data_IF_140608820991
#
_entry.id   IF_140608820991
#
_cell.length_a   1.000
_cell.length_b   1.000
_cell.length_c   1.000
_cell.angle_alpha   90.00
_cell.angle_beta   90.00
_cell.angle_gamma   90.00
#
_symmetry.space_group_name_H-M   'P 1'
#
loop_
_entity.id
_entity.type
_entity.pdbx_description
1 polymer ?
#
# COMPACT_ATOMS: atom_id res chain seq x y z
N UNK A 1 3.99 -29.11 8.05
CA UNK A 1 5.71 -28.04 7.62
C UNK A 1 4.83 -27.13 6.58
N UNK A 2 5.34 -25.89 6.88
CA UNK A 2 5.07 -24.77 5.27
C UNK A 2 6.01 -24.07 5.36
N UNK A 3 6.23 -23.51 3.92
CA UNK A 3 7.41 -22.55 3.62
C UNK A 3 6.81 -21.10 3.80
N UNK A 4 7.74 -19.94 4.55
CA UNK A 4 7.43 -18.87 4.75
C UNK A 4 8.83 -17.90 4.97
N UNK A 5 8.88 -17.11 4.53
CA UNK A 5 9.90 -15.72 4.50
C UNK A 5 9.94 -14.99 6.13
N UNK A 6 10.85 -15.42 6.75
CA UNK A 6 10.91 -14.98 7.82
C UNK A 6 12.59 -14.42 8.07
N UNK A 7 11.84 -13.16 8.74
CA UNK A 7 12.95 -11.90 9.39
C UNK A 7 13.34 -12.36 11.02
N UNK A 8 14.67 -12.78 11.07
CA UNK A 8 15.14 -13.38 11.99
C UNK A 8 16.50 -12.50 12.60
N UNK A 9 16.71 -12.10 13.83
CA UNK A 9 18.04 -12.18 14.82
C UNK A 9 18.99 -12.15 14.08
N UNK A 10 20.51 -11.51 13.75
CA UNK A 10 21.95 -12.00 13.34
C UNK A 10 22.02 -12.64 14.83
N UNK A 11 22.60 -13.52 14.48
CA UNK A 11 23.24 -14.51 15.69
C UNK A 11 24.30 -14.09 16.42
N UNK A 12 25.32 -13.20 16.22
CA UNK A 12 25.92 -12.44 16.55
C UNK A 12 25.97 -11.05 17.20
N UNK A 13 26.75 -11.47 18.47
CA UNK A 13 26.73 -10.56 19.70
C UNK A 13 26.56 -8.84 19.13
N UNK A 14 26.82 -8.72 18.03
CA UNK A 14 26.65 -7.13 17.48
C UNK A 14 25.40 -6.40 17.53
N UNK A 15 25.05 -5.95 17.99
CA UNK A 15 23.38 -5.41 18.04
C UNK A 15 23.23 -4.14 16.56
N UNK A 16 24.31 -3.98 16.00
CA UNK A 16 24.31 -3.04 14.41
C UNK A 16 24.40 -3.91 13.39
N UNK A 17 24.57 -5.17 13.35
CA UNK A 17 24.11 -5.66 12.42
C UNK A 17 22.71 -6.25 11.93
N UNK A 18 22.19 -5.68 11.06
CA UNK A 18 20.68 -5.83 10.36
C UNK A 18 20.38 -7.17 10.61
N UNK A 19 18.77 -7.30 11.17
CA UNK A 19 17.83 -8.43 10.96
C UNK A 19 18.05 -9.56 9.50
N UNK A 20 18.25 -10.76 9.30
CA UNK A 20 17.96 -11.31 8.17
C UNK A 20 17.10 -12.02 7.51
N UNK A 21 16.69 -11.83 6.40
CA UNK A 21 15.16 -12.43 5.98
C UNK A 21 15.57 -14.02 5.59
N UNK A 22 14.96 -15.02 5.37
CA UNK A 22 15.00 -16.16 4.84
C UNK A 22 14.13 -16.87 4.61
N UNK A 23 13.99 -17.42 3.54
CA UNK A 23 12.92 -18.74 2.89
C UNK A 23 13.00 -20.27 4.16
N UNK A 24 12.80 -20.09 5.07
CA UNK A 24 12.64 -21.60 5.81
C UNK A 24 10.98 -22.42 6.01
N UNK A 25 11.61 -23.72 5.87
CA UNK A 25 10.63 -24.50 6.44
C UNK A 25 9.77 -24.23 8.21
N UNK A 26 8.90 -24.73 8.42
CA UNK A 26 7.85 -24.18 9.79
C UNK A 26 6.70 -24.97 9.88
N UNK A 27 6.62 -25.17 11.56
CA UNK A 27 5.74 -26.16 11.99
C UNK A 27 4.60 -25.14 11.69
N UNK A 28 3.24 -25.73 12.43
CA UNK A 28 1.88 -24.87 12.30
C UNK A 28 2.08 -23.72 12.78
N UNK A 29 1.46 -23.28 12.41
CA UNK A 29 1.22 -21.56 12.69
C UNK A 29 0.78 -21.12 14.33
N UNK A 30 1.78 -19.96 14.48
CA UNK A 30 1.23 -20.07 15.81
C UNK A 30 0.23 -19.60 16.17
N UNK A 31 -0.70 -20.57 17.39
CA UNK A 31 -1.89 -20.51 17.37
C UNK A 31 -2.53 -19.48 19.27
N UNK A 32 -0.99 -18.97 19.00
CA UNK A 32 -1.05 -17.59 20.21
C UNK A 32 -1.89 -16.60 20.04
N UNK A 33 -1.74 -16.57 18.28
CA UNK A 33 -2.24 -14.95 17.66
C UNK A 33 -3.49 -15.47 16.69
N UNK A 34 -4.53 -14.41 17.10
CA UNK A 34 -5.58 -15.20 15.80
C UNK A 34 -6.59 -16.14 16.13
N UNK A 35 -7.98 -16.16 15.51
CA UNK A 35 -8.75 -17.01 15.39
C UNK A 35 -9.34 -17.67 14.20
N UNK A 36 -8.42 -17.28 12.92
CA UNK A 36 -8.44 -18.35 11.65
C UNK A 36 -7.54 -18.39 10.73
N UNK A 37 -7.08 -19.76 10.49
CA UNK A 37 -6.39 -20.45 9.92
C UNK A 37 -6.35 -20.63 8.95
N UNK A 38 -5.46 -19.63 7.57
CA UNK A 38 -5.53 -19.55 6.25
C UNK A 38 -4.69 -20.74 5.46
N UNK A 39 -5.32 -20.81 4.53
CA UNK A 39 -4.05 -21.83 3.39
C UNK A 39 -3.84 -20.67 2.33
N UNK A 40 -2.59 -19.73 2.25
CA UNK A 40 -1.79 -18.63 1.53
C UNK A 40 -2.45 -19.04 0.52
N UNK A 41 -2.54 -18.27 -0.74
CA UNK A 41 -2.28 -18.18 -1.78
C UNK A 41 -1.62 -17.34 -2.85
N UNK A 42 -1.51 -15.66 -2.50
CA UNK A 42 -0.75 -14.54 -2.52
C UNK A 42 -0.39 -14.07 -1.67
N UNK A 43 0.46 -13.30 -1.96
CA UNK A 43 1.06 -11.99 -1.05
C UNK A 43 0.93 -10.94 -2.06
N UNK A 44 2.04 -10.19 -1.54
CA UNK A 44 2.54 -9.14 -2.38
C UNK A 44 3.85 -8.50 -1.54
N UNK A 45 4.83 -8.06 -2.89
CA UNK A 45 5.47 -7.26 -2.07
C UNK A 45 5.31 -5.44 -1.63
N UNK A 46 5.24 -4.77 -0.74
CA UNK A 46 5.21 -3.32 -0.35
C UNK A 46 7.00 -3.04 0.16
N UNK A 47 6.95 -1.37 -0.17
CA UNK A 47 7.79 -0.51 0.61
C UNK A 47 8.01 -0.97 1.83
N UNK A 48 7.29 -1.62 2.82
CA UNK A 48 7.34 -1.71 4.17
C UNK A 48 7.85 -3.31 4.47
N UNK A 49 6.99 -3.86 3.24
CA UNK A 49 7.27 -5.61 3.64
C UNK A 49 8.87 -5.52 2.65
N UNK A 50 10.08 -4.46 1.96
CA UNK A 50 10.83 -4.27 1.66
C UNK A 50 11.71 -3.69 2.58
N UNK A 51 11.69 -2.91 3.66
CA UNK A 51 12.31 -2.72 4.52
C UNK A 51 12.18 -3.65 5.51
N UNK A 52 11.47 -3.90 5.89
CA UNK A 52 11.12 -5.38 6.48
C UNK A 52 12.42 -6.52 6.31
N UNK A 53 12.34 -7.05 4.94
CA UNK A 53 13.31 -7.95 4.80
C UNK A 53 14.82 -7.30 4.62
N UNK A 54 14.57 -6.05 4.46
CA UNK A 54 16.17 -5.82 4.50
C UNK A 54 16.70 -5.60 5.84
N UNK A 55 15.93 -6.19 7.43
CA UNK A 55 15.90 -5.41 8.06
C UNK A 55 16.09 -4.09 8.59
N UNK A 56 15.55 -3.07 8.19
CA UNK A 56 15.55 -2.06 8.51
C UNK A 56 14.82 -1.79 10.14
N UNK A 57 15.68 -1.10 11.42
CA UNK A 57 15.21 -1.05 12.21
C UNK A 57 13.65 0.06 12.25
N UNK A 58 13.08 -1.12 13.53
CA UNK A 58 11.42 0.07 13.88
C UNK A 58 10.24 -0.60 12.57
N UNK A 59 10.46 -1.26 11.78
CA UNK A 59 9.44 -2.27 11.10
C UNK A 59 8.95 -3.02 11.77
N UNK A 60 9.62 -4.11 11.93
CA UNK A 60 9.47 -5.76 12.52
C UNK A 60 9.62 -5.24 14.01
N UNK A 61 8.97 -5.37 15.04
CA UNK A 61 8.50 -5.36 16.42
C UNK A 61 8.73 -6.56 17.09
N UNK A 62 8.97 -7.86 17.12
CA UNK A 62 9.31 -8.83 17.39
C UNK A 62 10.24 -9.66 16.26
N UNK A 63 11.44 -11.17 16.55
CA UNK A 63 11.79 -11.44 16.00
C UNK A 63 12.05 -13.10 16.98
N UNK A 64 11.81 -14.19 16.08
CA UNK A 64 11.70 -14.57 14.63
C UNK A 64 10.16 -14.09 14.38
N UNK A 65 9.87 -13.93 13.17
CA UNK A 65 8.33 -13.15 12.65
C UNK A 65 8.72 -13.57 10.78
N UNK A 66 7.53 -14.08 10.66
CA UNK A 66 6.94 -14.31 9.21
C UNK A 66 6.93 -12.72 8.50
N UNK A 67 7.23 -12.84 7.66
CA UNK A 67 7.15 -11.25 6.78
C UNK A 67 6.16 -11.25 6.05
N UNK A 68 5.30 -9.95 5.23
CA UNK A 68 4.77 -9.81 4.35
C UNK A 68 2.61 -9.41 5.13
N UNK A 69 2.83 -8.19 4.74
CA UNK A 69 1.86 -7.07 5.71
C UNK A 69 0.38 -7.15 4.74
N UNK A 70 0.37 -8.49 3.51
CA UNK A 70 -0.59 -8.64 2.41
C UNK A 70 -1.01 -10.09 2.61
N UNK A 71 -2.37 -10.72 2.66
CA UNK A 71 -2.71 -12.00 2.84
C UNK A 71 -3.63 -12.12 1.79
N UNK A 72 -3.96 -12.88 0.66
CA UNK A 72 -5.42 -13.30 0.14
C UNK A 72 -5.16 -14.92 -0.13
N UNK A 73 -6.01 -15.55 0.57
CA UNK A 73 -6.50 -17.23 0.67
C UNK A 73 -7.56 -17.47 0.72
N UNK A 74 -7.55 -18.75 1.32
CA UNK A 74 -8.83 -19.72 1.59
C UNK A 74 -8.88 -19.81 2.95
N UNK A 75 -9.73 -19.74 4.01
CA UNK A 75 -10.09 -20.26 5.53
C UNK A 75 -9.74 -21.72 5.34
N UNK A 76 -9.01 -22.08 6.36
CA UNK A 76 -8.98 -23.60 6.64
C UNK A 76 -9.77 -24.11 8.10
N UNK A 77 -9.83 -23.25 8.63
CA UNK A 77 -10.56 -22.89 9.86
C UNK A 77 -10.23 -22.35 10.60
N UNK A 78 -11.86 -21.80 11.49
CA UNK A 78 -12.37 -20.36 12.21
C UNK A 78 -12.44 -20.88 13.74
N UNK A 79 -11.88 -20.59 14.19
CA UNK A 79 -12.77 -20.43 16.00
C UNK A 79 -13.13 -19.65 16.78
N UNK A 80 -14.50 -20.07 17.44
CA UNK A 80 -14.92 -19.33 18.17
C UNK A 80 -15.84 -18.83 17.54
N UNK A 81 -16.00 -17.36 18.06
CA UNK A 81 -16.86 -16.36 17.20
C UNK A 81 -16.78 -15.90 15.75
N UNK A 82 -14.98 -16.01 15.42
CA UNK A 82 -15.04 -16.23 14.14
C UNK A 82 -15.71 -17.21 13.01
N UNK A 83 -15.96 -18.52 13.62
CA UNK A 83 -16.44 -19.60 13.40
C UNK A 83 -18.40 -19.10 12.83
N UNK A 84 -18.54 -18.11 13.16
CA UNK A 84 -19.78 -17.72 12.94
C UNK A 84 -19.91 -16.39 11.53
N UNK A 85 -18.93 -16.30 11.09
CA UNK A 85 -18.50 -15.27 10.07
C UNK A 85 -17.54 -15.74 8.70
N UNK A 86 -17.08 -16.64 9.02
CA UNK A 86 -16.48 -17.35 8.27
C UNK A 86 -16.28 -19.08 8.43
N UNK A 87 -16.77 -19.42 6.81
CA UNK A 87 -16.36 -21.04 6.77
C UNK A 87 -15.22 -21.56 6.08
N UNK A 88 -15.24 -22.82 6.51
CA UNK A 88 -13.79 -23.01 5.67
C UNK A 88 -14.45 -23.24 3.87
N UNK A 89 -13.56 -22.80 3.08
CA UNK A 89 -13.45 -22.42 2.18
C UNK A 89 -14.11 -21.06 1.60
N UNK A 90 -14.09 -20.32 2.46
CA UNK A 90 -14.36 -18.37 2.34
C UNK A 90 -12.57 -18.85 1.17
N UNK A 91 -12.92 -17.40 0.45
CA UNK A 91 -11.91 -16.68 0.04
C UNK A 91 -11.90 -14.92 0.62
N UNK A 92 -10.73 -14.92 1.52
CA UNK A 92 -10.40 -13.83 2.22
C UNK A 92 -9.12 -13.15 1.90
N UNK A 93 -9.19 -12.00 2.21
CA UNK A 93 -8.05 -11.06 1.92
C UNK A 93 -8.28 -10.36 3.65
N UNK A 94 -6.79 -9.75 3.37
CA UNK A 94 -6.00 -8.89 4.46
C UNK A 94 -4.82 -8.35 4.44
N UNK A 95 -5.40 -6.95 4.82
CA UNK A 95 -4.07 -5.86 4.16
C UNK A 95 -3.39 -5.34 5.87
N UNK A 96 -2.40 -5.09 5.79
CA UNK A 96 -1.96 -4.53 7.11
C UNK A 96 -2.79 -5.02 8.27
N UNK A 97 -3.04 -4.52 9.56
CA UNK A 97 -3.83 -5.03 10.83
C UNK A 97 -2.24 -5.74 11.77
N UNK A 98 -1.00 -5.18 11.39
CA UNK A 98 -0.09 -5.64 12.15
C UNK A 98 0.40 -6.92 11.50
N UNK A 99 0.45 -7.40 10.59
CA UNK A 99 0.48 -8.13 9.84
C UNK A 99 2.02 -8.13 9.40
N UNK A 100 3.37 -9.12 9.80
CA UNK A 100 4.28 -8.89 9.02
C UNK A 100 5.26 -7.70 9.64
N UNK A 101 4.21 -6.99 11.10
CA UNK A 101 5.14 -5.69 11.87
C UNK A 101 5.23 -6.68 13.05
N UNK A 102 3.97 -6.87 13.93
CA UNK A 102 3.87 -7.53 14.95
C UNK A 102 3.44 -8.85 14.89
N UNK A 103 2.56 -9.64 14.24
CA UNK A 103 2.26 -11.00 13.77
C UNK A 103 2.67 -11.34 12.74
N UNK A 104 2.97 -12.73 12.82
CA UNK A 104 3.21 -13.61 11.21
C UNK A 104 2.66 -13.14 10.47
N UNK A 105 2.90 -12.48 9.26
CA UNK A 105 2.64 -12.39 7.91
C UNK A 105 2.26 -13.67 6.85
N UNK A 106 2.09 -13.17 5.60
CA UNK A 106 1.26 -13.43 4.24
C UNK A 106 2.44 -13.83 3.58
N UNK A 107 3.31 -13.66 3.37
CA UNK A 107 5.18 -13.97 2.93
C UNK A 107 4.96 -16.02 3.56
N UNK A 108 3.98 -16.79 3.28
CA UNK A 108 3.83 -17.78 3.41
C UNK A 108 2.84 -18.60 3.14
N UNK A 109 2.90 -19.87 3.20
CA UNK A 109 1.39 -20.66 2.77
C UNK A 109 0.54 -20.90 3.15
N UNK A 110 0.99 -20.82 5.23
CA UNK A 110 0.17 -20.83 5.73
C UNK A 110 0.05 -19.75 6.71
N UNK A 111 -1.16 -18.83 7.42
CA UNK A 111 -1.07 -17.89 8.30
C UNK A 111 -2.32 -18.10 8.83
N UNK A 112 -1.85 -17.62 10.27
CA UNK A 112 -3.06 -17.32 11.23
C UNK A 112 -3.52 -16.27 11.69
N UNK A 113 -4.62 -14.96 11.64
CA UNK A 113 -4.81 -13.85 11.54
C UNK A 113 -6.05 -13.98 12.43
N UNK A 114 -6.22 -12.76 13.17
CA UNK A 114 -7.52 -11.83 13.58
C UNK A 114 -8.28 -11.48 12.83
N UNK A 115 -9.79 -12.50 13.09
CA UNK A 115 -10.94 -12.25 12.20
C UNK A 115 -11.27 -10.77 12.24
N UNK A 116 -11.06 -9.94 13.25
CA UNK A 116 -11.60 -8.24 13.50
C UNK A 116 -11.48 -7.59 12.17
N UNK A 117 -10.23 -7.86 11.24
CA UNK A 117 -9.80 -7.08 10.31
C UNK A 117 -9.86 -7.78 9.10
N UNK A 118 -10.42 -8.99 9.08
CA UNK A 118 -10.16 -9.89 7.80
C UNK A 118 -11.51 -9.64 7.16
N UNK A 119 -11.25 -9.70 6.10
CA UNK A 119 -12.84 -9.38 4.94
C UNK A 119 -13.03 -10.81 4.24
N UNK A 120 -14.50 -11.31 3.76
CA UNK A 120 -14.80 -11.78 2.70
C UNK A 120 -14.11 -11.31 1.10
N UNK A 121 -13.23 -11.77 0.36
CA UNK A 121 -12.74 -11.41 -1.02
C UNK A 121 -14.19 -11.20 -1.99
N UNK A 122 -14.41 -10.34 -2.35
CA UNK A 122 -15.43 -9.25 -3.50
C UNK A 122 -15.38 -10.58 -4.18
N UNK A 123 -16.63 -11.30 -4.97
CA UNK A 123 -16.33 -12.17 -5.81
C UNK A 123 -16.16 -11.69 -7.15
N UNK A 124 -16.02 -10.35 -7.26
CA UNK A 124 -15.89 -9.88 -8.85
C UNK A 124 -14.36 -9.84 -9.18
N UNK A 125 -13.26 -9.92 -7.90
CA UNK A 125 -11.88 -10.03 -8.12
C UNK A 125 -11.34 -11.70 -7.70
N UNK A 126 -10.44 -12.16 -8.66
CA UNK A 126 -9.78 -13.15 -8.37
C UNK A 126 -8.36 -13.00 -7.10
N UNK A 127 -8.53 -14.21 -6.90
CA UNK A 127 -7.33 -13.84 -5.44
C UNK A 127 -5.95 -13.09 -5.62
N UNK A 128 -5.55 -13.50 -7.28
CA UNK A 128 -4.26 -13.23 -8.01
C UNK A 128 -4.90 -11.44 -8.07
N UNK A 129 -5.38 -11.02 -8.21
CA UNK A 129 -5.78 -9.58 -8.74
C UNK A 129 -6.15 -9.30 -7.32
N UNK A 130 -6.82 -9.44 -6.09
CA UNK A 130 -6.76 -9.31 -4.65
C UNK A 130 -5.23 -9.11 -4.44
N UNK A 131 -4.13 -10.38 -4.25
CA UNK A 131 -2.99 -9.80 -4.21
C UNK A 131 -2.40 -9.06 -4.67
N UNK A 132 -2.71 -8.65 -6.27
CA UNK A 132 -1.86 -7.54 -7.10
C UNK A 132 -2.64 -6.12 -6.28
N UNK A 133 -3.18 -6.24 -5.92
CA UNK A 133 -3.98 -4.84 -5.14
C UNK A 133 -3.22 -4.17 -4.16
N UNK A 134 -3.76 -5.14 -3.07
CA UNK A 134 -2.70 -5.50 -1.90
C UNK A 134 -2.91 -4.38 -0.95
N UNK A 135 -1.81 -4.26 0.10
CA UNK A 135 -1.99 -2.36 0.52
C UNK A 135 -1.47 -1.56 -0.20
N UNK A 136 -1.45 -1.64 -1.34
CA UNK A 136 -1.38 -0.56 -2.30
C UNK A 136 -2.37 -0.12 -2.75
N UNK A 137 -3.62 -1.01 -3.89
CA UNK A 137 -4.72 -0.15 -3.85
C UNK A 137 -5.45 -0.01 -3.00
N UNK A 138 -5.52 -0.67 -1.54
CA UNK A 138 -6.49 -0.47 -0.32
C UNK A 138 -6.12 0.64 -0.01
N UNK A 139 -4.48 1.60 0.40
CA UNK A 139 -4.44 2.53 0.34
C UNK A 139 -4.84 3.47 -0.37
N UNK A 140 -4.42 3.43 -1.44
CA UNK A 140 -4.92 4.83 -2.68
C UNK A 140 -6.79 4.72 -3.01
N UNK A 141 -7.18 3.28 -2.70
CA UNK A 141 -8.52 3.85 -2.29
C UNK A 141 -8.94 4.47 -1.11
N UNK A 142 -8.77 4.43 0.05
CA UNK A 142 -8.54 5.06 1.12
C UNK A 142 -8.49 6.65 0.72
N UNK A 143 -7.31 6.65 0.33
CA UNK A 143 -6.84 8.23 -0.17
C UNK A 143 -7.85 8.48 -1.17
N UNK A 144 -8.63 8.43 -1.48
CA UNK A 144 -9.66 8.70 -2.87
C UNK A 144 -10.98 8.84 -1.62
N UNK A 145 -11.42 7.74 -1.46
CA UNK A 145 -12.45 8.06 -0.22
C UNK A 145 -12.53 9.29 0.79
N UNK A 146 -11.14 9.55 1.05
CA UNK A 146 -11.04 10.60 1.89
C UNK A 146 -11.15 12.21 0.98
N UNK A 147 -10.36 12.22 -0.31
CA UNK A 147 -10.94 12.76 -0.93
C UNK A 147 -12.18 13.76 -1.04
N UNK A 148 -12.62 12.35 -1.61
CA UNK A 148 -14.28 12.41 -1.89
C UNK A 148 -15.11 13.10 -0.75
N UNK A 149 -14.98 12.45 0.70
CA UNK A 149 -14.99 12.94 1.95
C UNK A 149 -15.10 14.60 1.98
N UNK A 150 -13.62 15.04 2.04
CA UNK A 150 -13.65 16.63 1.59
C UNK A 150 -14.42 17.30 0.88
N UNK A 151 -14.84 16.82 -0.38
CA UNK A 151 -15.81 17.89 -1.13
C UNK A 151 -15.20 17.71 -2.35
N UNK A 152 -13.48 16.73 -2.59
CA UNK A 152 -12.78 16.73 -4.10
C UNK A 152 -13.82 15.55 -4.83
N UNK A 153 -13.82 16.44 -5.89
CA UNK A 153 -14.78 15.85 -7.17
C UNK A 153 -14.46 15.73 -8.50
N UNK A 154 -15.15 15.06 -9.56
CA UNK A 154 -14.68 15.43 -10.74
C UNK A 154 -15.25 17.00 -11.18
N UNK A 155 -14.27 17.18 -11.95
CA UNK A 155 -14.83 19.35 -12.60
C UNK A 155 -13.83 20.28 -11.06
N UNK A 156 -13.29 19.55 -10.03
CA UNK A 156 -12.89 20.77 -9.17
C UNK A 156 -11.70 21.38 -9.17
N UNK A 157 -10.86 20.69 -10.44
CA UNK A 157 -9.50 21.05 -10.70
C UNK A 157 -8.28 19.67 -10.75
N UNK A 158 -7.16 20.22 -11.49
CA UNK A 158 -6.47 18.87 -11.34
C UNK A 158 -6.25 18.00 -9.91
N UNK A 159 -6.08 16.67 -9.48
CA UNK A 159 -5.76 16.02 -8.47
C UNK A 159 -4.29 15.66 -9.10
N UNK A 160 -2.85 15.95 -8.23
CA UNK A 160 -1.70 15.87 -8.12
C UNK A 160 -1.77 14.24 -7.52
N UNK A 161 -0.51 13.21 -8.18
CA UNK A 161 -0.35 11.94 -7.48
C UNK A 161 1.13 11.95 -7.53
N UNK A 162 1.69 12.03 -6.12
CA UNK A 162 3.43 12.01 -5.96
C UNK A 162 3.77 10.54 -6.07
N UNK A 163 4.91 10.45 -6.32
CA UNK A 163 5.24 8.77 -6.54
C UNK A 163 4.45 7.93 -7.50
N UNK A 164 4.25 8.98 -8.61
CA UNK A 164 2.94 8.21 -9.04
C UNK A 164 3.38 6.73 -10.09
N UNK A 165 4.79 6.36 -10.28
CA UNK A 165 4.71 5.33 -10.56
C UNK A 165 5.37 3.99 -9.64
N UNK A 166 5.10 4.19 -8.78
CA UNK A 166 5.35 3.39 -7.55
C UNK A 166 3.77 2.67 -7.34
N UNK A 167 3.68 1.93 -6.52
CA UNK A 167 2.62 0.91 -6.15
C UNK A 167 1.42 1.74 -5.69
N UNK A 168 1.66 2.61 -4.67
CA UNK A 168 0.15 3.37 -4.60
C UNK A 168 -0.17 4.35 -5.53
N UNK A 169 0.84 5.02 -5.90
CA UNK A 169 0.37 5.97 -6.76
C UNK A 169 -0.01 6.11 -8.11
N UNK A 170 0.47 4.33 -8.89
CA UNK A 170 0.07 4.25 -10.31
C UNK A 170 -1.34 3.59 -10.04
N UNK A 171 -1.96 3.23 -8.61
CA UNK A 171 -3.07 2.33 -8.71
C UNK A 171 -4.30 3.53 -8.08
N UNK A 172 -3.65 5.00 -7.67
CA UNK A 172 -4.25 6.03 -7.20
C UNK A 172 -4.20 6.68 -9.05
N UNK A 173 -3.30 6.68 -9.74
CA UNK A 173 -3.50 7.58 -10.71
C UNK A 173 -5.06 6.53 -11.31
N UNK A 174 -5.00 5.53 -11.48
CA UNK A 174 -5.50 4.85 -12.11
C UNK A 174 -6.85 4.84 -12.09
N UNK A 175 -7.34 4.96 -11.21
CA UNK A 175 -8.78 5.07 -9.54
C UNK A 175 -9.17 6.32 -10.21
N UNK A 176 -8.55 7.75 -9.86
CA UNK A 176 -8.82 8.89 -10.35
C UNK A 176 -9.57 8.88 -11.58
N UNK A 177 -8.50 8.79 -12.45
CA UNK A 177 -9.15 8.71 -13.69
C UNK A 177 -9.88 8.03 -14.53
N UNK A 178 -10.35 6.92 -13.67
CA UNK A 178 -11.57 5.77 -13.99
C UNK A 178 -12.78 6.90 -13.58
N UNK A 179 -12.60 7.55 -12.24
CA UNK A 179 -13.32 8.24 -11.82
C UNK A 179 -13.68 9.76 -12.24
N UNK A 180 -12.69 9.94 -13.17
CA UNK A 180 -13.30 11.34 -14.01
C UNK A 180 -12.70 12.65 -13.57
N UNK A 181 -11.40 12.30 -12.83
CA UNK A 181 -10.45 13.54 -12.21
C UNK A 181 -9.67 13.52 -13.14
N UNK A 182 -9.41 14.69 -13.45
CA UNK A 182 -8.07 15.03 -14.35
C UNK A 182 -6.70 14.99 -13.33
N UNK A 183 -5.97 14.09 -13.75
CA UNK A 183 -4.84 13.86 -12.74
C UNK A 183 -3.56 14.09 -12.97
N UNK A 184 -3.06 14.56 -12.52
CA UNK A 184 -1.45 15.08 -12.60
C UNK A 184 -0.64 14.19 -12.07
N UNK A 185 0.12 13.33 -12.49
CA UNK A 185 1.09 12.12 -11.74
C UNK A 185 2.74 12.84 -12.12
N UNK A 186 3.57 12.79 -10.63
CA UNK A 186 4.53 13.51 -10.76
C UNK A 186 5.52 11.77 -10.21
N UNK A 187 6.49 12.03 -11.03
CA UNK A 187 7.46 11.12 -10.90
C UNK A 187 8.98 11.08 -10.88
N UNK A 188 10.27 10.45 -10.57
CA UNK A 188 11.04 10.91 -10.69
C UNK A 188 12.16 10.33 -12.29
N UNK A 189 10.78 9.65 -12.50
CA UNK A 189 11.28 8.79 -13.67
C UNK A 189 10.88 9.22 -15.03
N UNK A 190 10.25 10.47 -15.31
CA UNK A 190 9.26 10.88 -16.54
C UNK A 190 9.64 10.15 -17.47
N UNK A 191 11.17 10.11 -18.15
CA UNK A 191 11.28 9.50 -19.55
C UNK A 191 10.92 8.03 -19.52
N UNK A 192 11.08 7.12 -18.29
CA UNK A 192 11.04 5.90 -18.31
C UNK A 192 9.45 5.07 -18.35
N UNK A 193 8.67 6.59 -17.35
CA UNK A 193 7.42 5.92 -16.97
C UNK A 193 6.15 7.02 -17.87
N UNK A 194 6.55 7.90 -18.16
CA UNK A 194 5.60 8.79 -18.27
C UNK A 194 4.54 8.20 -19.35
N UNK A 195 4.87 7.42 -20.13
CA UNK A 195 4.00 6.62 -21.38
C UNK A 195 3.19 6.06 -20.61
N UNK A 196 3.48 4.83 -19.35
CA UNK A 196 3.12 4.39 -18.79
C UNK A 196 1.62 5.04 -17.99
N UNK A 197 2.31 6.31 -16.72
CA UNK A 197 1.15 6.92 -16.36
C UNK A 197 -0.02 7.43 -17.36
N UNK A 198 0.36 8.18 -18.26
CA UNK A 198 -0.99 8.01 -19.18
C UNK A 198 -1.61 7.37 -19.77
N UNK A 199 -0.81 6.17 -20.07
CA UNK A 199 -2.23 5.17 -20.35
C UNK A 199 -2.83 4.52 -19.14
N UNK A 200 -2.62 5.13 -18.18
CA UNK A 200 -3.30 4.38 -16.57
C UNK A 200 -4.05 5.68 -16.40
N UNK A 201 -4.13 6.76 -17.59
CA UNK A 201 -5.42 8.07 -17.60
C UNK A 201 -4.62 9.59 -16.56
N UNK A 202 -3.14 9.35 -16.50
CA UNK A 202 -3.01 10.68 -16.27
C UNK A 202 -3.08 11.75 -17.35
N UNK A 203 -3.46 13.05 -17.08
CA UNK A 203 -3.71 13.85 -18.39
C UNK A 203 -2.56 14.48 -18.11
N UNK A 204 -1.73 14.49 -17.26
CA UNK A 204 -0.07 15.88 -17.48
C UNK A 204 0.96 14.24 -16.40
N UNK A 205 2.24 14.63 -17.04
CA UNK A 205 2.94 13.68 -15.90
C UNK A 205 4.17 14.84 -15.85
N UNK A 206 4.49 15.23 -14.73
CA UNK A 206 5.87 16.21 -14.38
C UNK A 206 6.93 15.52 -13.72
N UNK A 207 7.74 15.96 -13.55
CA UNK A 207 8.80 15.62 -12.53
C UNK A 207 9.12 15.61 -11.59
N UNK A 208 9.43 15.22 -10.38
CA UNK A 208 9.19 15.38 -9.26
C UNK A 208 10.05 16.19 -9.02
N UNK A 209 11.02 16.51 -9.57
CA UNK A 209 12.10 17.38 -9.09
C UNK A 209 11.38 19.25 -8.97
N UNK A 210 10.02 19.50 -9.42
CA UNK A 210 9.21 20.65 -9.44
C UNK A 210 9.03 20.38 -8.15
N UNK A 211 8.97 19.78 -7.27
CA UNK A 211 8.11 19.16 -6.06
C UNK A 211 9.18 19.16 -4.83
N UNK A 212 10.73 18.30 -4.93
CA UNK A 212 11.44 18.23 -3.82
C UNK A 212 11.86 18.63 -3.19
N UNK A 213 11.93 20.03 -3.63
CA UNK A 213 12.91 21.04 -2.69
C UNK A 213 12.36 22.20 -2.34
N UNK A 214 12.73 23.04 -1.38
CA UNK A 214 12.05 23.98 -0.09
C UNK A 214 11.31 25.07 -0.95
N UNK A 215 10.32 24.87 -0.79
CA UNK A 215 9.35 25.74 -1.66
C UNK A 215 8.88 27.50 -0.41
N UNK A 216 8.58 28.11 -1.16
CA UNK A 216 7.47 28.86 -0.39
C UNK A 216 6.41 29.12 0.46
N UNK A 217 5.85 28.93 1.53
CA UNK A 217 4.98 28.60 2.46
C UNK A 217 3.81 28.77 2.00
N UNK A 218 3.46 29.54 0.43
CA UNK A 218 2.06 29.22 -0.48
C UNK A 218 2.66 29.50 -1.56
N UNK A 219 2.18 29.12 -2.58
CA UNK A 219 2.37 29.30 -4.16
C UNK A 219 1.22 29.45 -4.86
N UNK A 220 0.98 29.43 -6.03
CA UNK A 220 0.13 29.56 -7.37
C UNK A 220 -0.70 28.37 -6.83
N UNK A 221 -1.73 28.67 -6.94
CA UNK A 221 -2.94 27.55 -6.33
C UNK A 221 -3.03 26.49 -8.12
N UNK A 222 -2.82 25.76 -7.86
CA UNK A 222 -2.62 24.13 -9.27
C UNK A 222 -3.76 23.29 -8.75
N UNK A 223 -3.69 22.51 -7.47
CA UNK A 223 -4.43 21.04 -6.86
C UNK A 223 -5.58 21.47 -6.38
N UNK A 224 -6.42 20.87 -6.93
CA UNK A 224 -7.97 20.65 -6.02
C UNK A 224 -8.03 19.64 -4.99
N UNK A 225 -6.68 18.39 -5.63
CA UNK A 225 -6.54 17.90 -4.05
C UNK A 225 -5.29 17.18 -4.42
N UNK A 226 -4.94 16.22 -3.73
CA UNK A 226 -3.49 15.37 -4.02
C UNK A 226 -3.42 14.03 -3.55
N UNK A 227 -2.92 12.87 -3.55
CA UNK A 227 -2.47 12.08 -3.20
C UNK A 227 -0.94 11.69 -2.90
N UNK A 228 -0.54 12.00 -1.60
CA UNK A 228 0.95 12.03 -1.46
C UNK A 228 1.33 10.91 -0.93
N UNK A 229 2.34 9.94 -1.58
CA UNK A 229 3.25 8.72 -1.17
C UNK A 229 4.44 9.12 -0.78
N UNK A 230 4.90 10.27 -1.02
CA UNK A 230 6.40 11.16 -0.90
C UNK A 230 6.74 11.34 0.62
N UNK A 231 5.63 12.25 1.20
CA UNK A 231 6.48 13.17 2.53
C UNK A 231 6.98 13.96 2.35
N UNK A 232 7.70 14.69 3.37
CA UNK A 232 8.81 15.68 3.15
C UNK A 232 8.13 16.97 2.07
N UNK A 233 9.75 17.69 1.39
CA UNK A 233 8.95 18.63 0.81
C UNK A 233 8.31 18.91 -0.59
N UNK A 234 8.34 17.31 -0.80
CA UNK A 234 6.91 17.20 -1.75
C UNK A 234 5.42 17.14 -1.24
N UNK A 235 5.39 16.84 0.15
CA UNK A 235 4.34 16.93 0.55
C UNK A 235 3.84 18.56 0.59
N UNK A 236 4.99 19.23 1.72
CA UNK A 236 4.90 20.58 1.92
C UNK A 236 4.70 21.42 0.19
N UNK A 237 5.01 20.87 -0.87
CA UNK A 237 4.73 21.72 -1.93
C UNK A 237 3.43 21.41 -1.77
N UNK A 238 3.23 20.21 -2.26
CA UNK A 238 1.87 19.62 -3.01
C UNK A 238 0.29 20.62 -1.91
N UNK A 239 0.22 20.75 -0.36
CA UNK A 239 0.34 21.44 0.40
C UNK A 239 0.15 23.12 -0.23
N UNK A 240 1.29 23.78 -0.28
CA UNK A 240 1.25 24.60 -0.62
C UNK A 240 0.38 25.50 -1.65
N UNK A 241 0.89 24.73 -2.42
CA UNK A 241 0.16 24.27 -4.37
C UNK A 241 -1.05 24.02 -4.29
N UNK A 242 -2.49 23.47 -2.94
CA UNK A 242 -3.48 23.30 -3.05
C UNK A 242 -4.01 24.60 -2.47
N UNK A 243 -5.65 24.13 -3.79
CA UNK A 243 -6.37 25.56 -3.50
C UNK A 243 -7.03 25.66 -2.68
N UNK A 244 -7.96 26.80 -2.67
CA UNK A 244 -8.90 26.90 -1.27
C UNK A 244 -10.02 25.57 -1.58
N UNK A 245 -10.02 25.43 0.06
CA UNK A 245 -10.80 24.35 0.28
C UNK A 245 -10.24 23.14 -0.49
N UNK A 246 -8.99 22.56 -0.85
CA UNK A 246 -8.69 21.39 -1.49
C UNK A 246 -8.31 20.57 -0.05
N UNK A 247 -8.00 19.25 -0.97
CA UNK A 247 -7.59 18.31 0.50
C UNK A 247 -6.26 17.31 -0.05
N UNK A 248 -5.14 17.42 0.34
CA UNK A 248 -4.39 16.36 0.30
C UNK A 248 -4.29 15.05 1.44
N UNK A 249 -4.36 14.44 0.40
CA UNK A 249 -4.41 12.76 1.35
C UNK A 249 -2.72 12.02 1.35
N UNK A 250 -2.08 12.32 2.29
CA UNK A 250 -0.79 11.79 2.62
C UNK A 250 -0.81 10.42 3.00
N UNK A 251 -0.32 9.40 2.20
CA UNK A 251 0.22 7.80 2.67
C UNK A 251 1.35 7.37 2.79
N UNK A 252 2.52 8.53 2.71
CA UNK A 252 3.87 7.65 2.45
C UNK A 252 4.72 8.52 3.17
N UNK A 253 5.95 8.22 3.04
CA UNK A 253 7.01 8.78 3.28
C UNK A 253 8.14 8.57 2.87
N UNK A 254 8.55 8.26 1.48
CA UNK A 254 9.36 7.84 0.52
C UNK A 254 10.59 8.94 0.50
N UNK A 255 10.44 10.57 0.46
CA UNK A 255 11.39 10.93 0.45
C UNK A 255 12.22 11.65 2.06
N UNK A 256 11.03 11.04 2.64
CA UNK A 256 11.00 11.73 4.42
C UNK A 256 10.12 11.81 5.37
N UNK A 257 10.07 11.29 6.76
CA UNK A 257 9.01 11.39 8.08
C UNK A 257 8.54 13.46 8.16
N UNK A 258 9.29 13.79 8.40
CA UNK A 258 9.09 15.21 8.32
C UNK A 258 8.39 16.00 7.07
N UNK A 259 7.95 17.25 7.66
CA UNK A 259 6.90 18.21 7.23
C UNK A 259 7.04 19.37 7.42
N UNK A 260 7.71 19.92 6.48
CA UNK A 260 8.84 21.20 6.43
C UNK A 260 7.78 22.40 6.33
N UNK A 261 6.62 22.45 6.74
CA UNK A 261 5.38 23.61 6.46
C UNK A 261 4.77 24.36 7.00
N UNK A 262 4.41 26.15 6.98
CA UNK A 262 4.08 26.70 7.56
C UNK A 262 2.09 26.43 7.71
N UNK A 263 1.91 27.04 8.79
CA UNK A 263 0.10 27.04 9.17
C UNK A 263 -0.42 27.86 7.81
N UNK A 264 0.25 28.47 7.02
CA UNK A 264 -1.18 29.48 6.10
C UNK A 264 -1.33 28.60 5.15
N UNK A 265 -0.97 27.83 3.95
CA UNK A 265 -2.26 26.85 3.99
C UNK A 265 -3.30 26.44 4.00
N UNK A 266 -3.58 26.17 5.91
CA UNK A 266 -4.33 25.86 6.53
C UNK A 266 -5.79 27.01 6.75
N UNK A 267 -4.31 28.04 7.18
CA UNK A 267 -5.84 29.40 7.51
C UNK A 267 -5.85 30.46 6.65
N UNK A 268 -5.56 30.26 5.20
CA UNK A 268 -5.81 31.16 4.30
C UNK A 268 -6.19 30.39 3.38
N UNK A 269 -5.87 29.40 3.10
CA UNK A 269 -7.16 28.35 1.38
C UNK A 269 -7.94 27.10 2.29
N UNK A 270 -7.94 27.38 3.60
CA UNK A 270 -8.66 26.00 4.06
C UNK A 270 -8.27 24.85 4.06
N UNK A 271 -7.25 24.61 3.50
CA UNK A 271 -6.59 23.07 2.70
C UNK A 271 -6.85 22.04 4.15
N UNK A 272 -6.85 20.75 3.27
CA UNK A 272 -6.91 19.78 4.58
C UNK A 272 -5.60 19.00 4.29
N UNK A 273 -4.90 18.40 5.44
CA UNK A 273 -4.33 17.54 5.46
C UNK A 273 -5.11 16.11 6.08
N UNK A 274 -5.08 15.70 5.25
CA UNK A 274 -5.75 14.11 5.58
C UNK A 274 -4.65 12.73 5.53
N UNK A 275 -4.22 12.27 7.23
CA UNK A 275 -3.21 10.85 7.21
C UNK A 275 -4.30 10.14 6.86
N UNK A 276 -3.60 9.11 5.86
CA UNK A 276 -4.27 7.63 5.39
C UNK A 276 -3.02 6.56 6.10
N UNK A 277 -4.04 5.98 7.20
CA UNK A 277 -3.65 5.11 7.95
C UNK A 277 -4.27 3.80 7.46
N UNK A 278 -3.74 2.86 6.17
CA UNK A 278 -4.48 1.69 5.98
C UNK A 278 -3.76 0.42 7.10
N UNK A 279 -2.74 0.87 7.81
CA UNK A 279 -2.74 -0.83 9.10
C UNK A 279 -4.38 -0.98 10.01
N UNK A 280 -4.26 0.21 10.34
CA UNK A 280 -5.67 0.70 11.41
C UNK A 280 -7.23 1.06 10.91
N UNK A 281 -6.99 1.02 9.96
CA UNK A 281 -8.43 0.99 9.10
C UNK A 281 -9.29 0.41 9.78
N UNK A 282 -10.30 0.80 10.27
CA UNK A 282 -11.90 0.32 10.97
C UNK A 282 -12.60 -0.65 9.61
N UNK A 283 -12.61 -1.80 10.08
CA UNK A 283 -13.92 -2.90 9.19
C UNK A 283 -14.34 -2.21 8.32
N UNK A 284 -15.03 -0.94 8.66
CA UNK A 284 -16.43 -0.38 7.93
C UNK A 284 -15.61 0.00 6.81
N UNK A 285 -14.31 0.98 6.98
CA UNK A 285 -14.08 1.56 5.94
C UNK A 285 -12.89 0.57 4.78
N UNK A 286 -12.67 -0.59 5.28
CA UNK A 286 -12.06 -1.86 4.76
C UNK A 286 -13.14 -1.95 3.83
N UNK A 287 -13.89 -2.63 4.28
CA UNK A 287 -15.31 -3.05 3.48
C UNK A 287 -15.74 -1.81 2.45
N UNK A 288 -15.86 -0.98 2.86
CA UNK A 288 -15.99 0.39 1.51
C UNK A 288 -15.28 -0.09 0.63
N UNK A 289 -13.83 0.42 0.75
CA UNK A 289 -12.74 0.23 0.15
C UNK A 289 -12.79 -0.85 -0.74
N UNK A 290 -12.71 -2.22 -0.10
CA UNK A 290 -12.74 -3.43 -1.14
C UNK A 290 -14.25 -3.58 -2.32
N UNK A 291 -15.25 -2.76 -1.63
CA UNK A 291 -16.45 -3.34 -2.26
C UNK A 291 -15.74 -1.61 -3.74
N UNK A 292 -15.40 -0.85 -2.96
CA UNK A 292 -15.00 0.54 -4.00
C UNK A 292 -14.01 -0.19 -5.17
N UNK A 293 -12.81 -0.94 -4.85
CA UNK A 293 -11.82 -1.54 -5.19
C UNK A 293 -12.75 -2.40 -6.91
N UNK A 294 -13.61 -2.96 -6.09
CA UNK A 294 -13.93 -4.28 -7.28
C UNK A 294 -14.75 -3.76 -7.97
N UNK A 295 -15.55 -2.13 -7.73
CA UNK A 295 -16.16 -1.73 -9.35
C UNK A 295 -15.34 -0.63 -9.92
N UNK A 296 -14.80 0.03 -9.22
CA UNK A 296 -13.83 1.53 -9.56
C UNK A 296 -11.99 1.08 -10.37
N UNK A 297 -12.11 -0.16 -9.88
CA UNK A 297 -10.51 -0.33 -10.34
C UNK A 297 -10.74 -0.96 -11.92
N UNK A 298 -9.82 -0.58 -12.83
CA UNK A 298 -9.84 -0.98 -14.14
C UNK A 298 -8.91 -2.50 -13.52
N UNK A 299 -9.28 -3.49 -14.02
CA UNK A 299 -8.39 -4.71 -13.47
C UNK A 299 -7.59 -5.13 -14.49
N UNK A 300 -7.86 -5.08 -15.87
CA UNK A 300 -6.84 -5.15 -16.84
C UNK A 300 -5.82 -3.99 -16.72
N UNK A 301 -5.74 -3.37 -16.09
CA UNK A 301 -4.78 -1.91 -16.14
C UNK A 301 -3.89 -2.31 -15.05
N UNK A 302 -4.38 -2.88 -13.79
CA UNK A 302 -3.98 -3.72 -12.61
C UNK A 302 -3.09 -5.16 -13.45
N UNK A 303 -3.55 -6.01 -14.04
CA UNK A 303 -2.65 -6.87 -14.62
C UNK A 303 -1.33 -6.53 -15.87
N UNK A 304 -1.74 -5.53 -16.37
CA UNK A 304 -0.48 -4.73 -16.81
C UNK A 304 0.29 -4.49 -16.02
N UNK A 305 0.15 -3.89 -14.62
CA UNK A 305 1.15 -3.11 -13.91
C UNK A 305 1.50 -4.14 -12.89
N UNK A 306 1.36 -5.68 -13.04
CA UNK A 306 1.46 -6.87 -12.24
C UNK A 306 2.59 -7.90 -12.72
N UNK A 307 3.69 -8.02 -11.97
CA UNK A 307 4.36 -8.23 -11.87
C UNK A 307 4.70 -10.01 -11.18
N UNK A 308 4.62 -11.06 -11.21
CA UNK A 308 4.67 -11.71 -10.20
C UNK A 308 6.04 -12.89 -10.45
N UNK A 309 6.18 -12.92 -9.07
CA UNK A 309 6.80 -13.73 -8.34
C UNK A 309 6.93 -14.80 -7.40
N UNK A 310 7.67 -16.09 -7.53
CA UNK A 310 7.48 -17.27 -6.59
C UNK A 310 7.61 -16.74 -5.45
N UNK A 311 7.60 -17.48 -4.33
CA UNK A 311 7.61 -16.73 -2.73
C UNK A 311 9.09 -16.75 -2.50
N UNK A 312 10.13 -17.71 -3.14
CA UNK A 312 11.54 -17.67 -2.57
C UNK A 312 12.13 -16.45 -3.75
N UNK A 313 11.57 -16.04 -4.90
CA UNK A 313 11.47 -14.52 -5.28
C UNK A 313 11.19 -13.47 -4.85
N UNK A 314 11.09 -13.43 -3.53
CA UNK A 314 10.26 -12.21 -2.58
C UNK A 314 11.25 -11.53 -1.51
N UNK A 315 12.43 -11.84 -1.48
CA UNK A 315 13.49 -11.29 -1.18
C UNK A 315 14.32 -10.07 -2.07
N UNK A 316 14.28 -10.51 -3.59
CA UNK A 316 15.13 -9.98 -4.52
C UNK A 316 14.46 -9.37 -5.19
N UNK A 317 12.60 -9.47 -5.12
CA UNK A 317 11.76 -8.23 -5.48
C UNK A 317 11.54 -7.25 -4.18
N UNK A 318 12.13 -7.25 -3.50
CA UNK A 318 11.57 -6.23 -2.18
C UNK A 318 13.29 -5.49 -2.39
N UNK A 319 14.61 -5.74 -2.77
CA UNK A 319 15.83 -5.16 -2.83
C UNK A 319 15.40 -4.44 -3.91
N UNK A 320 14.68 -4.92 -5.23
CA UNK A 320 14.22 -3.97 -6.31
C UNK A 320 12.94 -2.90 -6.31
N UNK A 321 12.31 -2.90 -5.11
CA UNK A 321 11.52 -1.76 -4.45
C UNK A 321 12.51 -1.12 -4.08
N UNK A 322 13.50 -1.05 -3.15
CA UNK A 322 14.23 -0.36 -2.57
C UNK A 322 15.52 0.59 -3.27
N UNK A 323 15.76 -0.34 -4.19
CA UNK A 323 16.79 0.38 -5.47
C UNK A 323 15.64 1.48 -6.15
N UNK A 324 14.15 1.42 -5.93
CA UNK A 324 13.71 1.89 -6.90
C UNK A 324 13.78 1.07 -8.58
N UNK A 325 14.04 0.10 -8.68
CA UNK A 325 13.73 -0.13 -10.12
C UNK A 325 12.76 -1.09 -10.06
N UNK A 326 11.84 -1.37 -9.53
CA UNK A 326 10.36 -1.65 -9.79
C UNK A 326 9.23 -1.10 -9.86
N UNK A 327 8.31 -1.07 -10.47
CA UNK A 327 7.18 -0.24 -11.08
C UNK A 327 5.76 -1.21 -11.10
N UNK A 328 4.76 -0.72 -10.05
CA UNK A 328 3.82 -0.96 -10.31
C UNK A 328 3.25 -1.97 -9.41
N UNK A 329 3.28 -2.72 -9.20
CA UNK A 329 2.93 -4.18 -8.28
C UNK A 329 3.57 -5.03 -8.54
N UNK A 330 4.11 -5.59 -7.16
CA UNK A 330 5.03 -7.31 -6.93
C UNK A 330 3.89 -8.02 -6.59
N UNK A 331 3.27 -8.82 -7.41
CA UNK A 331 2.56 -9.93 -6.62
C UNK A 331 3.46 -11.39 -6.40
N UNK A 332 2.91 -11.97 -5.24
CA UNK A 332 4.13 -13.51 -4.56
C UNK A 332 2.88 -14.76 -4.91
N UNK A 333 3.25 -15.08 -5.34
CA UNK A 333 2.60 -16.70 -5.53
C UNK A 333 3.41 -17.29 -4.52
N UNK A 334 2.73 -17.51 -3.32
CA UNK A 334 3.02 -18.52 -2.26
C UNK A 334 3.29 -20.14 -2.74
N UNK A 335 2.86 -20.57 -3.91
CA UNK A 335 2.44 -21.71 -3.65
C UNK A 335 3.35 -22.39 -5.32
N UNK A 336 3.77 -21.17 -5.93
CA UNK A 336 4.59 -21.62 -6.75
C UNK A 336 6.05 -21.75 -6.48
#
# INVERSE_FOLDING_TARGET
MYRAIVVERHSDSDTDTPNRARLLERDDPDRSHGDVSIAVEYSSVNYKDALALAGRPGIVRRTPLVAGIDLVGTVEYADGEAGERFDSGDRVVLNGAGLGERHDGGLAERARVDSASLLRLPGAISAARAGAIGTAGFTAMLAVLALERHGVRPGSGPVLVTGASGGVGSLAVALLARLGHEVVASTGRLGEHGALLQRLGASDVIDRAELQEGGKPLQSERWAGAVDSAGSHTLANALAQTRWGGTVAACGLAQGPDLPVSVMPFILRGVTLAGINSVEAPRKLREEAWRRLAHDLDLELLDELTTTVPLDGAVDAAEDVLAGRSHGRTLVDVRA
#
